data_IF_131056924131
#
_entry.id   IF_131056924131
#
_cell.length_a   1.000
_cell.length_b   1.000
_cell.length_c   1.000
_cell.angle_alpha   90.00
_cell.angle_beta   90.00
_cell.angle_gamma   90.00
#
_symmetry.space_group_name_H-M   'P 1'
#
loop_
_entity.id
_entity.type
_entity.pdbx_description
1 polymer ?
#
# COMPACT_ATOMS: atom_id res chain seq x y z
N UNK A 1 26.15 -13.46 0.19
CA UNK A 1 26.88 -12.75 0.86
C UNK A 1 25.14 -12.24 1.67
N UNK A 2 24.28 -12.26 0.58
CA UNK A 2 22.90 -11.83 1.21
C UNK A 2 22.22 -13.06 1.89
N UNK A 3 22.47 -14.56 1.53
CA UNK A 3 21.68 -15.09 2.37
C UNK A 3 22.71 -15.42 3.86
N UNK A 4 24.24 -15.08 3.61
CA UNK A 4 25.01 -15.12 5.30
C UNK A 4 24.52 -13.85 6.06
N UNK A 5 23.55 -12.70 5.44
CA UNK A 5 23.16 -11.59 6.34
C UNK A 5 21.76 -11.43 6.33
N UNK A 6 21.08 -12.44 5.85
CA UNK A 6 19.81 -12.84 6.55
C UNK A 6 19.93 -13.81 7.34
N UNK A 7 21.01 -14.50 7.50
CA UNK A 7 21.11 -15.87 8.22
C UNK A 7 21.50 -15.44 9.75
N UNK A 8 22.18 -14.02 9.29
CA UNK A 8 22.77 -13.34 10.80
C UNK A 8 21.82 -12.86 11.67
N UNK A 9 20.78 -11.89 10.60
CA UNK A 9 19.39 -11.17 10.97
C UNK A 9 19.05 -11.75 11.85
N UNK A 10 18.44 -13.26 11.38
CA UNK A 10 17.41 -13.93 11.40
C UNK A 10 17.79 -14.77 13.17
N UNK A 11 19.06 -14.88 13.26
CA UNK A 11 19.65 -15.51 14.30
C UNK A 11 19.85 -14.52 15.94
N UNK A 12 19.83 -13.17 14.84
CA UNK A 12 19.47 -12.06 16.17
C UNK A 12 18.54 -10.81 16.30
N UNK A 13 17.58 -11.56 16.36
CA UNK A 13 16.12 -10.64 15.95
C UNK A 13 16.53 -9.50 17.12
N UNK A 14 15.84 -8.30 16.08
CA UNK A 14 15.98 -7.28 17.33
C UNK A 14 14.52 -6.95 17.55
N UNK A 15 14.08 -6.79 19.08
CA UNK A 15 12.29 -6.64 19.67
C UNK A 15 12.22 -5.56 19.17
N UNK A 16 11.14 -5.97 18.24
CA UNK A 16 9.95 -5.04 18.06
C UNK A 16 10.54 -4.26 16.53
N UNK A 17 11.59 -4.60 16.22
CA UNK A 17 12.05 -4.13 14.56
C UNK A 17 11.71 -5.38 13.31
N UNK A 18 11.27 -4.71 12.15
CA UNK A 18 11.15 -5.85 11.07
C UNK A 18 12.21 -5.46 10.57
N UNK A 19 12.96 -6.25 10.14
CA UNK A 19 13.90 -6.21 9.06
C UNK A 19 14.15 -7.27 7.58
N UNK A 20 13.54 -6.29 7.08
CA UNK A 20 14.08 -6.69 5.56
C UNK A 20 14.92 -6.64 4.86
N UNK A 21 15.93 -7.82 4.02
CA UNK A 21 16.96 -7.45 3.33
C UNK A 21 16.30 -7.99 1.77
N UNK A 22 16.39 -6.59 0.83
CA UNK A 22 16.05 -6.84 -0.15
C UNK A 22 17.13 -6.44 -1.72
N UNK A 23 17.05 -7.33 -2.63
CA UNK A 23 17.85 -7.07 -3.35
C UNK A 23 17.29 -5.85 -4.21
N UNK A 24 18.38 -4.89 -4.48
CA UNK A 24 18.22 -3.76 -5.32
C UNK A 24 17.48 -4.11 -7.00
N UNK A 25 16.30 -3.87 -7.20
CA UNK A 25 16.18 -4.33 -8.62
C UNK A 25 16.78 -3.30 -9.50
N UNK A 26 17.41 -3.35 -10.64
CA UNK A 26 18.16 -2.04 -11.47
C UNK A 26 17.25 -2.30 -12.82
N UNK A 27 16.47 -3.10 -12.54
CA UNK A 27 15.60 -2.82 -13.72
C UNK A 27 13.75 -1.93 -13.85
N UNK A 28 13.08 -1.83 -14.56
CA UNK A 28 11.71 -1.11 -14.32
C UNK A 28 11.27 -2.00 -13.35
N UNK A 29 10.51 -1.00 -12.72
CA UNK A 29 9.52 -1.98 -11.32
C UNK A 29 8.70 -2.47 -11.72
N UNK A 30 9.05 -3.73 -11.31
CA UNK A 30 8.41 -5.23 -12.00
C UNK A 30 7.51 -5.33 -10.41
N UNK A 31 6.59 -5.82 -10.65
CA UNK A 31 6.22 -6.50 -9.16
C UNK A 31 6.70 -7.90 -8.33
N UNK A 32 6.30 -7.89 -7.36
CA UNK A 32 6.98 -9.39 -6.83
C UNK A 32 6.56 -10.28 -7.32
N UNK A 33 7.17 -11.47 -7.73
CA UNK A 33 6.77 -12.50 -8.57
C UNK A 33 5.83 -13.62 -8.05
N UNK A 34 5.48 -13.14 -6.58
CA UNK A 34 4.49 -13.85 -6.00
C UNK A 34 3.76 -12.63 -5.54
N UNK A 35 2.58 -12.38 -5.71
CA UNK A 35 1.53 -11.74 -6.00
C UNK A 35 -0.10 -11.78 -5.54
N UNK A 36 -0.74 -11.72 -4.95
CA UNK A 36 -2.12 -12.19 -4.76
C UNK A 36 -3.13 -11.50 -3.91
N UNK A 37 -3.97 -10.71 -5.07
CA UNK A 37 -4.35 -9.88 -4.73
C UNK A 37 -5.75 -10.21 -4.27
N UNK A 38 -6.22 -9.89 -3.31
CA UNK A 38 -7.57 -9.65 -2.67
C UNK A 38 -8.47 -8.46 -3.12
N UNK A 39 -9.77 -8.99 -3.81
CA UNK A 39 -10.30 -7.62 -3.88
C UNK A 39 -11.65 -7.92 -3.80
N UNK A 40 -12.62 -6.59 -3.42
CA UNK A 40 -13.79 -6.28 -2.15
C UNK A 40 -14.02 -5.21 -2.18
N UNK A 41 -15.31 -4.97 -1.69
CA UNK A 41 -15.50 -3.99 -0.81
C UNK A 41 -14.95 -3.47 0.40
N UNK A 42 -16.02 -4.37 1.31
CA UNK A 42 -15.64 -4.84 2.76
C UNK A 42 -14.48 -4.79 3.44
N UNK A 43 -13.44 -3.77 4.10
CA UNK A 43 -12.06 -3.91 4.17
C UNK A 43 -12.09 -4.89 5.49
N UNK A 44 -12.56 -4.91 6.45
CA UNK A 44 -12.77 -5.96 7.53
C UNK A 44 -13.08 -7.08 6.77
N UNK A 45 -13.90 -7.60 5.72
CA UNK A 45 -13.93 -9.09 4.90
C UNK A 45 -12.53 -9.25 4.25
N UNK A 46 -12.17 -8.30 4.16
CA UNK A 46 -10.53 -8.09 3.15
C UNK A 46 -9.44 -8.62 3.98
N UNK A 47 -9.45 -8.69 5.39
CA UNK A 47 -8.95 -8.69 6.37
C UNK A 47 -9.18 -10.05 6.82
N UNK A 48 -10.18 -10.40 6.83
CA UNK A 48 -10.34 -11.73 7.07
C UNK A 48 -9.96 -12.79 6.36
N UNK A 49 -10.58 -12.22 5.13
CA UNK A 49 -9.50 -13.19 3.90
C UNK A 49 -8.32 -13.39 3.57
N UNK A 50 -7.60 -11.93 3.64
CA UNK A 50 -6.35 -11.95 3.80
C UNK A 50 -5.54 -12.92 4.76
N UNK A 51 -6.08 -13.17 6.16
CA UNK A 51 -5.45 -13.96 7.33
C UNK A 51 -5.84 -15.19 6.72
N UNK A 52 -6.87 -15.53 6.41
CA UNK A 52 -7.40 -17.00 6.02
C UNK A 52 -6.28 -17.48 4.82
N UNK A 53 -5.98 -16.90 3.68
CA UNK A 53 -5.21 -17.17 2.47
C UNK A 53 -3.64 -17.26 3.24
N UNK A 54 -3.32 -16.55 3.75
CA UNK A 54 -1.92 -16.59 4.67
C UNK A 54 -1.92 -18.04 5.43
N UNK A 55 -2.74 -18.46 6.15
CA UNK A 55 -3.13 -19.73 6.80
C UNK A 55 -3.36 -20.43 6.02
N UNK A 56 -4.24 -20.83 4.91
CA UNK A 56 -4.34 -21.63 4.46
C UNK A 56 -2.70 -22.21 3.27
N UNK A 57 -2.26 -20.98 2.92
CA UNK A 57 -0.65 -21.24 1.97
C UNK A 57 0.22 -21.72 3.14
N UNK A 58 0.34 -21.32 4.44
CA UNK A 58 1.04 -21.85 5.73
C UNK A 58 0.80 -23.30 5.72
N UNK A 59 -0.99 -23.57 5.70
CA UNK A 59 -0.70 -25.25 5.82
C UNK A 59 -0.26 -26.16 4.39
N UNK A 60 -0.14 -25.39 3.31
CA UNK A 60 -0.31 -26.47 2.08
C UNK A 60 0.77 -27.10 2.30
N UNK A 61 2.46 -26.61 2.95
CA UNK A 61 3.35 -27.03 2.87
C UNK A 61 4.16 -26.33 1.29
N UNK A 62 3.71 -25.59 0.34
CA UNK A 62 4.06 -25.00 -0.94
C UNK A 62 5.78 -24.39 -0.29
N UNK A 63 6.50 -25.14 -0.93
CA UNK A 63 8.07 -24.51 -0.83
C UNK A 63 8.58 -23.46 -1.77
N UNK A 64 9.11 -22.93 -1.75
CA UNK A 64 9.96 -21.74 -2.26
C UNK A 64 8.96 -19.99 -1.93
N UNK A 65 7.95 -20.22 -1.30
CA UNK A 65 7.65 -18.91 -0.84
C UNK A 65 8.60 -18.37 0.31
N UNK A 66 9.42 -17.19 -0.23
CA UNK A 66 10.56 -16.36 1.25
C UNK A 66 9.16 -16.57 2.08
N UNK A 67 9.13 -14.94 2.35
CA UNK A 67 8.13 -14.62 3.42
C UNK A 67 6.99 -13.91 2.27
N UNK A 68 6.07 -14.14 2.90
CA UNK A 68 4.17 -13.59 2.71
C UNK A 68 4.32 -11.97 2.87
N UNK A 69 4.68 -10.62 2.88
CA UNK A 69 4.01 -9.68 2.85
C UNK A 69 2.74 -8.84 2.69
N UNK A 70 1.95 -8.46 3.58
CA UNK A 70 1.13 -7.56 3.27
C UNK A 70 0.95 -6.14 3.20
N UNK A 71 0.43 -5.84 1.83
CA UNK A 71 0.36 -4.37 2.51
C UNK A 71 -0.43 -3.67 3.15
N UNK A 72 -1.25 -4.50 3.50
CA UNK A 72 -2.34 -4.03 4.62
C UNK A 72 -1.77 -3.84 5.93
N UNK A 73 -1.67 -2.80 6.67
CA UNK A 73 -1.31 -1.93 7.59
C UNK A 73 -2.18 -1.94 8.73
N UNK A 74 -3.17 -2.78 9.68
CA UNK A 74 -3.80 -2.43 10.40
C UNK A 74 -4.14 -1.99 11.84
N UNK A 75 -2.63 -1.78 12.04
CA UNK A 75 -2.83 -1.81 13.75
C UNK A 75 -2.05 -0.05 13.93
N UNK A 76 -2.00 0.47 12.93
CA UNK A 76 -1.60 1.85 12.98
C UNK A 76 -2.10 3.23 14.58
N UNK A 77 -1.28 2.70 15.52
CA UNK A 77 -2.33 3.56 16.29
C UNK A 77 -2.26 4.75 16.06
N UNK A 78 -3.84 5.29 16.59
CA UNK A 78 -3.91 7.24 16.40
C UNK A 78 -4.99 7.52 17.67
N UNK A 79 -4.88 8.87 17.34
CA UNK A 79 -5.39 9.44 18.62
C UNK A 79 -5.92 10.41 17.69
N UNK A 80 -7.41 10.59 18.48
CA UNK A 80 -8.75 10.88 17.81
C UNK A 80 -8.71 12.24 18.94
N UNK A 81 -8.51 13.52 18.67
CA UNK A 81 -9.22 14.53 19.65
C UNK A 81 -10.36 15.31 18.96
N UNK A 82 -11.12 14.84 19.24
CA UNK A 82 -12.94 15.20 19.23
C UNK A 82 -13.41 16.52 20.24
N UNK A 83 -13.48 17.77 19.46
CA UNK A 83 -13.62 18.61 19.77
C UNK A 83 -15.16 19.10 19.79
N UNK A 84 -14.99 19.34 21.21
CA UNK A 84 -17.17 19.45 21.17
C UNK A 84 -17.23 20.96 20.92
N UNK A 85 -17.79 21.06 19.65
CA UNK A 85 -18.24 22.40 18.37
C UNK A 85 -19.39 23.81 19.79
N UNK A 86 -20.11 22.68 20.64
CA UNK A 86 -20.79 23.68 21.52
C UNK A 86 -20.08 24.35 22.73
N UNK A 87 -19.05 23.71 23.09
CA UNK A 87 -18.23 24.25 24.35
C UNK A 87 -16.93 25.20 23.90
N UNK A 88 -16.72 24.60 22.70
CA UNK A 88 -15.88 25.62 21.84
C UNK A 88 -16.31 27.06 21.58
N UNK A 89 -17.39 26.82 20.78
CA UNK A 89 -18.50 28.29 20.47
C UNK A 89 -18.81 29.10 21.66
N UNK A 90 -19.03 28.76 22.84
CA UNK A 90 -19.54 28.85 24.13
C UNK A 90 -17.87 30.26 24.56
N UNK A 91 -17.15 29.18 24.37
CA UNK A 91 -15.77 29.90 24.81
C UNK A 91 -15.40 31.10 23.51
N UNK A 92 -15.93 30.95 22.78
CA UNK A 92 -15.79 32.14 21.39
C UNK A 92 -14.13 31.47 20.37
N UNK A 93 -14.21 30.58 20.72
CA UNK A 93 -12.46 29.48 19.82
C UNK A 93 -13.57 28.42 19.02
N UNK A 94 -12.81 28.73 17.70
CA UNK A 94 -13.11 28.02 16.71
C UNK A 94 -12.26 26.51 16.68
N UNK A 95 -12.89 25.57 15.96
CA UNK A 95 -12.30 24.62 15.56
C UNK A 95 -11.16 24.46 14.86
N UNK A 96 -11.34 25.09 13.92
CA UNK A 96 -10.09 25.84 13.44
C UNK A 96 -8.57 26.20 13.90
N UNK A 97 -8.98 27.02 15.06
CA UNK A 97 -7.94 27.17 15.91
C UNK A 97 -7.71 26.71 17.45
N UNK A 98 -8.30 25.73 17.29
CA UNK A 98 -8.49 24.64 18.36
C UNK A 98 -7.66 23.52 17.86
N UNK A 99 -7.60 23.31 16.01
CA UNK A 99 -6.52 22.34 15.70
C UNK A 99 -5.26 22.90 15.28
N UNK A 100 -5.30 24.20 15.04
CA UNK A 100 -4.42 24.85 14.51
C UNK A 100 -3.11 25.21 16.24
N UNK A 101 -3.28 25.25 17.21
CA UNK A 101 -2.68 25.06 18.34
C UNK A 101 -2.39 23.77 18.51
N UNK A 102 -3.24 22.47 18.70
CA UNK A 102 -2.35 21.25 18.26
C UNK A 102 -1.54 20.90 17.50
N UNK A 103 -2.08 21.34 16.42
CA UNK A 103 -0.41 20.91 15.46
C UNK A 103 0.39 21.93 15.65
N UNK A 104 0.47 23.27 16.21
CA UNK A 104 1.49 23.76 16.46
C UNK A 104 2.60 23.01 17.52
N UNK A 105 1.03 22.87 18.66
CA UNK A 105 2.63 21.97 19.73
C UNK A 105 3.15 20.76 19.09
N UNK A 106 2.28 19.61 18.65
CA UNK A 106 2.54 18.56 18.34
C UNK A 106 4.03 18.27 17.34
N UNK A 107 3.59 19.55 16.22
CA UNK A 107 4.46 19.10 14.89
C UNK A 107 5.41 20.30 14.92
N UNK A 108 5.16 21.53 15.39
CA UNK A 108 5.82 22.61 15.17
C UNK A 108 5.62 23.84 14.03
N UNK A 109 5.70 24.58 14.46
CA UNK A 109 5.55 25.66 13.16
C UNK A 109 7.07 26.26 12.70
N UNK A 110 7.32 26.95 11.81
CA UNK A 110 8.23 27.28 11.64
C UNK A 110 8.06 29.13 11.48
N UNK A 111 8.91 29.34 12.70
CA UNK A 111 8.11 30.97 12.79
C UNK A 111 9.43 32.22 11.83
N UNK A 112 10.77 31.47 12.02
CA UNK A 112 11.72 32.25 10.81
C UNK A 112 12.51 31.70 10.43
N UNK A 113 13.90 31.99 9.88
CA UNK A 113 14.78 31.25 9.06
C UNK A 113 15.90 31.90 10.00
N UNK A 114 17.05 31.33 9.94
CA UNK A 114 18.30 31.55 10.34
C UNK A 114 19.52 31.34 9.21
N UNK A 115 20.01 32.27 8.26
CA UNK A 115 20.49 32.24 7.63
C UNK A 115 21.99 32.70 8.00
N UNK A 116 22.94 31.19 7.87
CA UNK A 116 24.90 31.53 8.15
C UNK A 116 25.17 31.17 6.72
N UNK A 117 25.64 32.61 6.33
CA UNK A 117 26.33 32.44 5.33
C UNK A 117 25.19 32.28 3.69
N UNK A 118 25.68 31.09 3.48
CA UNK A 118 24.70 30.68 1.97
C UNK A 118 23.62 29.98 2.37
N UNK A 119 23.32 29.02 3.51
CA UNK A 119 22.87 28.32 4.22
C UNK A 119 21.65 29.04 5.18
N UNK A 120 20.38 28.12 4.99
CA UNK A 120 19.14 28.98 5.75
C UNK A 120 18.75 27.81 6.54
N UNK A 121 18.54 27.97 7.67
CA UNK A 121 17.77 27.12 8.89
C UNK A 121 16.49 27.65 9.10
N UNK A 122 15.83 26.67 9.60
CA UNK A 122 14.51 27.29 9.34
C UNK A 122 14.27 26.62 11.19
N UNK A 123 13.94 27.71 12.15
CA UNK A 123 13.22 28.06 13.51
C UNK A 123 12.21 27.43 13.82
N UNK A 124 12.21 26.33 14.23
CA UNK A 124 10.42 25.90 14.40
C UNK A 124 10.29 25.64 16.09
N UNK A 125 9.09 26.27 16.53
CA UNK A 125 8.46 26.62 17.11
C UNK A 125 7.50 25.01 17.91
N UNK A 126 8.17 24.46 18.75
CA UNK A 126 6.94 23.39 19.30
C UNK A 126 7.09 22.78 20.78
N UNK A 127 6.50 21.86 21.30
CA UNK A 127 6.28 21.41 22.76
C UNK A 127 7.46 20.94 22.84
N UNK A 128 8.48 21.01 23.89
CA UNK A 128 9.39 20.17 24.21
C UNK A 128 8.97 18.58 24.27
N UNK A 129 10.00 17.82 23.67
CA UNK A 129 9.52 16.13 23.97
C UNK A 129 8.87 15.66 24.69
N UNK A 130 9.34 16.12 26.45
CA UNK A 130 8.54 15.18 27.50
C UNK A 130 7.04 15.79 27.46
N UNK A 131 6.72 16.63 26.63
CA UNK A 131 5.29 17.38 26.78
C UNK A 131 4.47 16.78 26.01
N UNK A 132 5.15 16.61 24.66
CA UNK A 132 4.65 16.09 23.37
C UNK A 132 4.55 14.50 23.42
N UNK A 133 4.97 14.17 23.99
CA UNK A 133 5.01 12.16 23.98
C UNK A 133 3.92 11.89 24.96
N UNK A 134 4.07 13.05 25.92
CA UNK A 134 2.36 12.38 27.13
C UNK A 134 1.10 13.02 26.91
N UNK A 135 0.19 12.53 26.45
CA UNK A 135 -1.03 12.96 25.98
C UNK A 135 -1.64 13.51 26.86
N UNK A 136 -1.55 13.38 28.11
CA UNK A 136 -2.10 13.80 29.60
C UNK A 136 -1.31 15.35 29.54
N UNK A 137 -0.31 15.60 29.16
CA UNK A 137 0.17 16.80 28.87
C UNK A 137 -0.23 17.92 28.30
N UNK A 138 -0.42 16.79 26.75
CA UNK A 138 -1.13 17.55 25.30
C UNK A 138 -2.62 17.78 25.94
N UNK A 139 -3.28 17.60 26.48
CA UNK A 139 -4.96 17.78 26.93
C UNK A 139 -4.50 18.70 28.01
N UNK A 140 -3.86 18.86 29.20
CA UNK A 140 -3.54 20.20 29.28
C UNK A 140 -2.92 21.60 29.07
N UNK A 141 -2.76 21.61 27.76
CA UNK A 141 -2.49 22.60 26.95
C UNK A 141 -3.63 23.73 27.02
N UNK A 142 -3.00 24.89 27.28
CA UNK A 142 -3.61 26.25 27.14
C UNK A 142 -3.66 26.89 25.68
N UNK A 143 -4.67 27.09 25.15
CA UNK A 143 -5.08 27.61 23.58
C UNK A 143 -5.03 29.10 23.74
N UNK A 144 -4.33 29.73 23.48
CA UNK A 144 -4.26 31.20 23.69
C UNK A 144 -4.92 31.45 22.29
N UNK A 145 -6.16 31.95 22.46
CA UNK A 145 -6.73 33.29 21.00
C UNK A 145 -7.24 34.53 21.58
N UNK A 146 -7.32 35.01 20.51
CA UNK A 146 -7.99 36.22 20.71
C UNK A 146 -9.60 36.01 20.49
N UNK A 147 -10.67 36.88 21.83
CA UNK A 147 -12.16 36.47 21.81
C UNK A 147 -12.43 37.94 20.84
N UNK A 148 -13.04 37.52 19.75
CA UNK A 148 -13.68 38.41 19.56
C UNK A 148 -15.14 39.75 19.45
N UNK A 149 -15.60 38.90 20.34
CA UNK A 149 -16.64 39.03 20.69
C UNK A 149 -16.49 39.76 22.19
N UNK A 150 -15.56 40.09 22.99
CA UNK A 150 -14.75 40.56 23.75
C UNK A 150 -13.81 41.66 23.70
N UNK A 151 -13.95 42.18 22.25
CA UNK A 151 -13.10 43.30 22.03
C UNK A 151 -11.82 42.34 21.39
N UNK A 152 -11.69 41.55 21.46
CA UNK A 152 -9.97 41.44 20.97
C UNK A 152 -9.15 40.99 22.49
N UNK A 153 -9.84 40.75 23.35
CA UNK A 153 -9.12 40.02 24.59
C UNK A 153 -8.50 38.75 24.34
N UNK A 154 -7.10 38.53 25.02
CA UNK A 154 -6.45 37.55 24.85
C UNK A 154 -7.07 36.33 26.42
N UNK A 155 -7.72 35.06 25.46
CA UNK A 155 -7.98 34.31 26.68
C UNK A 155 -7.33 33.39 26.36
N UNK A 156 -7.38 32.15 27.40
CA UNK A 156 -6.73 31.06 27.31
C UNK A 156 -8.14 29.94 27.85
N UNK A 157 -7.69 28.73 27.09
CA UNK A 157 -8.36 27.51 27.35
C UNK A 157 -7.91 26.92 27.61
N UNK A 158 -7.85 25.39 28.30
CA UNK A 158 -7.77 24.40 28.07
C UNK A 158 -8.41 23.15 27.23
N UNK A 159 -7.40 22.60 26.60
CA UNK A 159 -7.62 21.89 25.88
C UNK A 159 -8.61 20.68 26.24
N UNK A 160 -8.46 20.61 27.02
CA UNK A 160 -9.16 19.23 28.27
C UNK A 160 -10.88 19.63 28.43
N UNK A 161 -10.93 20.88 28.49
CA UNK A 161 -12.18 21.75 28.66
C UNK A 161 -13.07 21.77 26.97
N UNK A 162 -12.70 21.28 26.24
CA UNK A 162 -13.19 21.55 25.05
C UNK A 162 -13.20 20.15 24.14
N UNK A 163 -12.30 19.28 24.16
CA UNK A 163 -11.94 18.83 23.70
C UNK A 163 -12.07 16.89 24.21
N UNK A 164 -12.31 15.65 23.92
CA UNK A 164 -12.18 14.24 24.47
C UNK A 164 -10.99 13.98 23.29
N UNK A 165 -10.24 13.05 23.92
CA UNK A 165 -9.03 12.19 23.33
C UNK A 165 -9.91 10.88 23.37
N UNK A 166 -9.68 10.19 21.73
CA UNK A 166 -10.40 8.71 21.84
C UNK A 166 -8.74 8.05 20.93
N UNK A 167 -8.38 6.95 21.58
CA UNK A 167 -7.16 6.11 20.78
C UNK A 167 -8.25 5.14 20.35
N UNK A 168 -7.96 5.17 18.71
CA UNK A 168 -8.66 3.85 17.42
C UNK A 168 -7.28 3.22 17.19
N UNK A 169 -7.72 2.68 16.33
CA UNK A 169 -6.58 2.10 15.29
C UNK A 169 -7.13 2.48 13.99
N UNK A 170 -6.03 2.67 12.87
CA UNK A 170 -6.21 3.03 11.46
C UNK A 170 -5.58 2.48 10.54
N UNK A 171 -6.42 2.28 9.30
CA UNK A 171 -5.17 1.81 8.13
C UNK A 171 -4.30 2.11 7.35
N UNK A 172 -3.20 2.36 7.76
CA UNK A 172 -2.32 3.14 6.68
C UNK A 172 -2.63 3.36 5.52
N UNK A 173 -2.86 2.62 4.41
CA UNK A 173 -3.34 3.12 3.52
C UNK A 173 -4.52 1.89 2.65
N UNK A 174 -5.34 2.33 2.05
CA UNK A 174 -6.42 1.91 1.56
C UNK A 174 -6.17 1.52 -0.42
N UNK A 175 -5.79 0.58 -1.01
CA UNK A 175 -5.25 0.13 -1.99
C UNK A 175 -6.72 0.16 -2.97
N UNK A 176 -6.80 0.89 -4.13
CA UNK A 176 -7.54 0.20 -5.46
C UNK A 176 -6.87 0.63 -6.49
N UNK A 177 -7.55 -1.03 -7.36
CA UNK A 177 -7.53 -1.31 -8.74
C UNK A 177 -8.59 -1.73 -9.03
N UNK A 178 -9.17 -1.07 -10.42
CA UNK A 178 -10.30 -0.93 -11.26
C UNK A 178 -11.43 -0.65 -10.03
N UNK A 179 -11.22 0.55 -9.16
CA UNK A 179 -12.57 1.28 -8.31
C UNK A 179 -12.85 0.07 -7.14
N UNK A 180 -12.62 -0.94 -7.28
CA UNK A 180 -12.43 -2.10 -5.82
C UNK A 180 -11.15 -1.95 -5.08
N UNK A 181 -11.57 -2.28 -3.90
CA UNK A 181 -10.16 -2.18 -2.95
C UNK A 181 -9.88 -3.48 -3.11
N UNK A 182 -8.29 -3.24 -2.95
CA UNK A 182 -7.42 -4.62 -2.82
C UNK A 182 -6.35 -4.77 -1.29
N UNK A 183 -6.48 -5.71 -1.29
CA UNK A 183 -5.28 -5.97 -0.23
C UNK A 183 -4.49 -6.82 -1.33
N UNK A 184 -3.00 -6.72 -0.99
CA UNK A 184 -2.09 -7.90 -1.75
C UNK A 184 -1.12 -8.75 -0.52
N UNK A 185 -1.24 -9.37 -1.03
CA UNK A 185 -0.17 -10.58 -0.67
C UNK A 185 0.83 -10.53 -0.92
N UNK A 186 2.42 -10.34 -1.34
CA UNK A 186 3.45 -10.48 -1.90
C UNK A 186 5.00 -11.19 -1.09
N UNK A 187 5.24 -12.10 -2.47
CA UNK A 187 6.30 -12.71 -1.70
C UNK A 187 7.47 -13.01 -2.77
N UNK A 188 9.07 -13.08 -2.15
CA UNK A 188 9.73 -13.48 -3.12
C UNK A 188 10.02 -14.84 -3.39
N UNK A 189 10.83 -15.32 -4.55
CA UNK A 189 10.64 -16.92 -4.76
C UNK A 189 12.43 -17.26 -3.97
N UNK A 190 12.14 -18.41 -2.60
CA UNK A 190 13.61 -18.95 -2.81
C UNK A 190 14.26 -19.23 -3.65
N UNK A 191 15.68 -18.76 -3.68
CA UNK A 191 16.57 -19.26 -5.03
C UNK A 191 16.62 -20.87 -5.35
N UNK A 192 16.59 -21.34 -6.77
CA UNK A 192 16.40 -22.69 -6.93
C UNK A 192 15.17 -22.93 -7.13
N UNK A 193 13.81 -22.27 -6.84
CA UNK A 193 12.40 -22.14 -7.17
C UNK A 193 12.01 -21.88 -8.59
N UNK A 194 11.12 -22.40 -9.16
CA UNK A 194 10.29 -21.71 -10.20
C UNK A 194 9.02 -21.22 -9.78
N UNK A 195 8.92 -19.75 -10.04
CA UNK A 195 8.04 -19.39 -9.60
C UNK A 195 6.77 -18.84 -10.52
N UNK A 196 6.53 -19.80 -11.32
CA UNK A 196 5.48 -19.76 -12.11
C UNK A 196 4.70 -21.43 -11.83
N UNK A 197 5.83 -22.69 -11.15
CA UNK A 197 5.28 -23.73 -10.35
C UNK A 197 4.35 -23.19 -9.04
N UNK A 198 5.40 -22.43 -8.47
CA UNK A 198 4.51 -21.83 -7.25
C UNK A 198 3.40 -21.10 -6.91
N UNK A 199 3.05 -20.19 -8.63
CA UNK A 199 2.16 -19.93 -9.21
C UNK A 199 0.88 -20.90 -9.45
N UNK A 200 1.23 -21.53 -9.97
CA UNK A 200 0.53 -22.84 -10.61
C UNK A 200 0.06 -23.52 -9.16
N UNK A 201 0.45 -23.92 -8.10
CA UNK A 201 0.28 -24.85 -6.96
C UNK A 201 -1.25 -23.79 -6.22
N UNK A 202 -0.33 -22.66 -5.96
CA UNK A 202 -1.22 -21.60 -5.72
C UNK A 202 -2.71 -21.02 -6.32
N UNK A 203 -2.87 -21.42 -7.42
CA UNK A 203 -4.11 -20.81 -8.05
C UNK A 203 -4.88 -22.37 -7.49
N UNK A 204 -4.21 -23.36 -7.70
CA UNK A 204 -4.98 -24.77 -7.14
C UNK A 204 -5.40 -24.64 -6.14
N UNK A 205 -4.91 -24.16 -5.30
CA UNK A 205 -5.12 -24.26 -3.25
C UNK A 205 -5.94 -23.04 -2.97
N UNK A 206 -6.72 -21.51 -4.20
CA UNK A 206 -7.38 -20.80 -3.84
C UNK A 206 -8.42 -21.43 -4.41
N UNK A 207 -8.43 -22.21 -5.51
CA UNK A 207 -9.89 -22.84 -6.42
C UNK A 207 -10.67 -23.76 -5.65
N UNK A 208 -9.71 -23.97 -4.22
CA UNK A 208 -10.62 -24.66 -2.89
C UNK A 208 -11.09 -23.30 -1.67
N UNK A 209 -11.05 -22.45 -2.06
CA UNK A 209 -10.98 -21.30 -0.90
C UNK A 209 -12.54 -20.68 -1.05
N UNK A 210 -13.14 -21.07 0.03
CA UNK A 210 -14.59 -20.47 0.20
C UNK A 210 -14.64 -18.76 0.17
N UNK A 211 -15.05 -18.57 -0.57
CA UNK A 211 -14.41 -16.74 -1.17
C UNK A 211 -16.18 -15.95 -0.85
N UNK A 212 -16.31 -15.51 0.24
CA UNK A 212 -17.83 -14.56 0.14
C UNK A 212 -18.42 -13.88 -1.28
N UNK A 213 -19.76 -13.67 -1.81
CA UNK A 213 -20.01 -12.86 -2.86
C UNK A 213 -19.48 -11.44 -2.63
N UNK A 214 -18.93 -11.63 -4.13
CA UNK A 214 -18.46 -9.61 -4.21
C UNK A 214 -17.07 -9.64 -3.89
N UNK A 215 -16.21 -11.19 -3.65
CA UNK A 215 -15.20 -10.82 -3.24
C UNK A 215 -14.36 -11.72 -4.32
N UNK A 216 -12.75 -11.32 -4.53
CA UNK A 216 -11.82 -12.45 -5.47
C UNK A 216 -10.56 -12.03 -5.01
N UNK A 217 -10.14 -13.41 -5.51
CA UNK A 217 -8.61 -13.74 -4.74
C UNK A 217 -8.14 -14.03 -6.44
N UNK A 218 -6.93 -13.14 -6.62
CA UNK A 218 -6.22 -13.45 -8.07
C UNK A 218 -4.72 -13.55 -8.15
N UNK A 219 -4.07 -13.85 -8.58
CA UNK A 219 -2.71 -14.10 -9.08
C UNK A 219 -2.32 -12.47 -9.95
N UNK A 220 -1.90 -11.64 -9.11
CA UNK A 220 -1.37 -10.10 -9.70
C UNK A 220 -0.07 -10.08 -9.94
N UNK A 221 0.49 -8.80 -10.06
CA UNK A 221 1.75 -8.28 -10.35
C UNK A 221 2.72 -8.67 -11.58
N UNK A 222 3.37 -9.80 -11.50
CA UNK A 222 4.25 -10.03 -12.89
C UNK A 222 3.77 -11.31 -13.43
N UNK A 223 3.01 -11.78 -12.96
CA UNK A 223 1.78 -12.99 -13.58
C UNK A 223 0.92 -12.19 -14.50
N UNK A 224 0.36 -11.10 -14.22
CA UNK A 224 -0.91 -10.10 -14.56
C UNK A 224 -0.35 -10.10 -16.16
N UNK A 225 0.50 -9.48 -15.85
CA UNK A 225 1.49 -8.34 -16.76
C UNK A 225 2.22 -9.24 -17.95
N UNK A 226 3.10 -10.67 -17.57
CA UNK A 226 2.99 -11.69 -18.70
C UNK A 226 1.64 -12.28 -19.21
N UNK A 227 0.56 -12.28 -18.48
CA UNK A 227 -0.47 -12.89 -19.29
C UNK A 227 -0.97 -12.11 -19.93
N UNK A 228 -0.97 -10.90 -19.71
CA UNK A 228 -1.49 -9.44 -20.65
C UNK A 228 -0.45 -9.22 -22.07
N UNK A 229 0.57 -9.64 -21.86
CA UNK A 229 1.48 -9.28 -22.47
C UNK A 229 1.55 -10.52 -23.84
N UNK A 230 1.38 -11.56 -22.89
CA UNK A 230 1.44 -13.15 -24.14
C UNK A 230 -0.12 -12.87 -24.86
N UNK A 231 -0.89 -12.69 -24.34
CA UNK A 231 -2.51 -12.00 -24.78
C UNK A 231 -2.39 -11.46 -25.70
N UNK A 232 -1.66 -10.29 -25.90
CA UNK A 232 -1.76 -9.11 -26.58
C UNK A 232 -0.60 -9.86 -27.60
N UNK A 233 0.67 -10.38 -27.55
CA UNK A 233 1.48 -10.95 -28.76
C UNK A 233 0.63 -11.78 -29.22
N UNK A 234 -0.16 -13.14 -28.83
CA UNK A 234 -0.83 -13.94 -29.55
C UNK A 234 -1.84 -13.34 -30.35
N UNK A 235 -2.58 -11.91 -30.24
CA UNK A 235 -3.64 -10.72 -30.90
C UNK A 235 -2.88 -10.44 -31.72
N UNK A 236 -1.76 -9.72 -31.82
CA UNK A 236 -1.17 -9.24 -32.82
C UNK A 236 -0.49 -10.30 -33.86
N UNK A 237 0.41 -11.45 -33.11
CA UNK A 237 0.62 -12.20 -33.99
C UNK A 237 0.00 -12.63 -35.15
N UNK A 238 -1.44 -12.97 -34.89
CA UNK A 238 -2.83 -13.60 -35.95
C UNK A 238 -3.30 -12.89 -36.61
N UNK A 239 -3.00 -11.23 -36.60
CA UNK A 239 -3.01 -10.05 -36.99
C UNK A 239 -2.33 -9.84 -38.57
N UNK A 240 -1.24 -10.23 -38.19
CA UNK A 240 0.08 -10.59 -38.73
C UNK A 240 0.07 -11.52 -39.70
N UNK A 241 -0.64 -12.57 -39.48
CA UNK A 241 -0.27 -13.88 -40.15
C UNK A 241 -1.84 -13.33 -41.12
N UNK A 242 -3.17 -13.07 -40.70
CA UNK A 242 -3.93 -12.62 -41.98
C UNK A 242 -3.71 -11.77 -42.82
N UNK A 243 -2.96 -10.22 -42.05
CA UNK A 243 -2.56 -9.54 -43.65
C UNK A 243 -1.81 -10.10 -44.11
N UNK A 244 -0.45 -10.91 -44.16
CA UNK A 244 -0.10 -11.49 -44.37
C UNK A 244 -0.30 -12.43 -45.79
N UNK A 245 -1.39 -13.96 -44.91
CA UNK A 245 -2.04 -14.06 -46.08
C UNK A 245 -2.99 -13.57 -47.07
N UNK A 246 -3.24 -12.17 -46.92
CA UNK A 246 -4.17 -10.67 -47.33
C UNK A 246 -3.62 -10.49 -48.43
N UNK A 247 -2.10 -10.24 -48.23
CA UNK A 247 -0.88 -9.72 -49.22
C UNK A 247 -0.52 -10.87 -50.31
N UNK A 248 -0.41 -12.06 -49.58
CA UNK A 248 -0.37 -13.36 -50.94
C UNK A 248 -1.57 -13.42 -51.61
N UNK A 249 -2.51 -13.61 -50.78
CA UNK A 249 -3.73 -13.79 -52.09
C UNK A 249 -4.43 -12.98 -53.08
N UNK A 250 -3.52 -11.75 -52.87
CA UNK A 250 -3.95 -10.28 -53.48
C UNK A 250 -2.55 -10.50 -54.49
N UNK A 251 -1.30 -10.91 -54.20
CA UNK A 251 -0.03 -10.79 -55.05
C UNK A 251 -0.42 -12.49 -56.12
N UNK A 252 -0.74 -13.23 -55.47
CA UNK A 252 -0.88 -14.50 -56.38
C UNK A 252 -2.61 -14.74 -57.05
N UNK A 253 -3.34 -13.92 -56.91
CA UNK A 253 -4.77 -13.88 -57.36
C UNK A 253 -4.98 -15.54 -56.92
N UNK A 254 -5.44 -15.92 -55.55
CA UNK A 254 -5.39 -16.98 -55.61
C UNK A 254 -5.72 -17.50 -53.95
N UNK A 255 -7.22 -17.84 -53.42
CA UNK A 255 -6.49 -18.12 -51.91
C UNK A 255 -5.95 -19.31 -51.68
N UNK A 256 -5.76 -20.26 -52.51
CA UNK A 256 -5.16 -21.65 -52.46
C UNK A 256 -3.90 -21.50 -51.99
N UNK A 257 -2.85 -20.41 -52.75
CA UNK A 257 -1.72 -20.47 -53.06
C UNK A 257 -1.41 -20.09 -51.83
N UNK A 258 -1.37 -19.19 -51.14
CA UNK A 258 -1.34 -18.73 -49.44
C UNK A 258 -1.11 -19.72 -48.68
N UNK A 259 -1.97 -20.53 -48.85
CA UNK A 259 -2.35 -21.72 -47.53
C UNK A 259 -1.29 -22.43 -47.62
N UNK A 260 -0.68 -22.64 -48.91
CA UNK A 260 0.46 -23.82 -49.18
C UNK A 260 1.26 -23.66 -48.42
N UNK A 261 1.70 -22.43 -48.48
CA UNK A 261 3.10 -21.44 -48.64
C UNK A 261 2.89 -21.47 -46.88
N UNK A 262 1.75 -20.89 -46.48
CA UNK A 262 1.89 -21.42 -44.53
C UNK A 262 2.07 -22.65 -44.43
N UNK A 263 1.61 -23.92 -44.69
CA UNK A 263 1.63 -25.40 -44.64
C UNK A 263 3.18 -25.18 -44.98
N UNK A 264 3.83 -25.03 -45.36
CA UNK A 264 5.23 -25.42 -45.44
C UNK A 264 6.20 -24.55 -44.60
N UNK A 265 5.85 -23.25 -44.58
CA UNK A 265 6.64 -22.43 -43.25
C UNK A 265 6.24 -23.43 -42.03
N UNK A 266 4.87 -23.82 -41.78
CA UNK A 266 5.00 -24.51 -39.90
C UNK A 266 5.48 -25.76 -40.35
N UNK A 267 5.75 -26.98 -41.51
CA UNK A 267 6.35 -27.91 -41.52
C UNK A 267 7.83 -28.09 -41.85
N UNK A 268 8.46 -26.63 -41.97
CA UNK A 268 9.90 -26.76 -42.08
C UNK A 268 10.29 -26.14 -40.41
#
# INVERSE_FOLDING_TARGET
LLEKLQKEFFEHPIPSVEMAIERENNGPPTGKPISIEIAGDDFVVLQDLEQKVRKEIRKSGIQGIQELKTDLVTNKPEIIIDVNREKASREGISSAQVAMAVRTGLFGTEISKYRDLKDEYPIQLRLKGDSRNQIEKLLQMNITYRDMNMGGALRQVPLNSIADIRYATSFSQINRKNQERIVTLGSDVIQGYNANEIVGELTTLFEGIDVPQGYTIRMGGEQEDQKESGTFLGVAFLAALVLIYLILATQFNSAVKPMIIFATILLS
#
